data_IF_637908086092
#
_entry.id   IF_637908086092
#
_cell.length_a   1.000
_cell.length_b   1.000
_cell.length_c   1.000
_cell.angle_alpha   90.00
_cell.angle_beta   90.00
_cell.angle_gamma   90.00
#
_symmetry.space_group_name_H-M   'P 1'
#
loop_
_entity.id
_entity.type
_entity.pdbx_description
1 polymer ?
#
# COMPACT_ATOMS: atom_id res chain seq x y z
N UNK A 1 -6.89 7.48 -8.00
CA UNK A 1 -8.39 7.81 -8.86
C UNK A 1 -7.47 8.23 -10.59
N UNK A 2 -6.50 8.71 -10.92
CA UNK A 2 -6.19 9.49 -12.27
C UNK A 2 -6.30 8.19 -13.26
N UNK A 3 -5.56 7.16 -12.26
CA UNK A 3 -5.19 5.70 -13.41
C UNK A 3 -6.65 4.55 -13.28
N UNK A 4 -6.46 4.15 -12.02
CA UNK A 4 -7.46 3.15 -11.40
C UNK A 4 -8.48 2.96 -10.72
N UNK A 5 -9.00 4.54 -10.35
CA UNK A 5 -10.14 4.75 -9.13
C UNK A 5 -9.95 3.97 -7.95
N UNK A 6 -10.92 3.73 -7.35
CA UNK A 6 -11.50 2.86 -6.17
C UNK A 6 -11.46 1.62 -6.67
N UNK A 7 -10.57 0.51 -6.29
CA UNK A 7 -10.74 -1.12 -6.75
C UNK A 7 -10.97 -1.97 -5.41
N UNK A 8 -11.78 -1.25 -4.37
CA UNK A 8 -11.64 -1.69 -3.37
C UNK A 8 -10.34 -2.94 -2.74
N UNK A 9 -10.14 -3.72 -2.23
CA UNK A 9 -8.96 -4.17 -1.22
C UNK A 9 -7.54 -4.41 -2.66
N UNK A 10 -8.11 -4.13 -4.12
CA UNK A 10 -7.16 -3.98 -5.10
C UNK A 10 -6.33 -2.48 -4.80
N UNK A 11 -6.70 -1.56 -3.87
CA UNK A 11 -6.32 -0.34 -3.96
C UNK A 11 -4.95 -0.34 -3.60
N UNK A 12 -4.78 -0.73 -2.14
CA UNK A 12 -3.59 -1.01 -1.26
C UNK A 12 -2.20 -2.04 -2.54
N UNK A 13 -2.25 -2.67 -2.89
CA UNK A 13 -1.32 -3.68 -3.45
C UNK A 13 -0.95 -3.29 -4.62
N UNK A 14 -2.18 -2.32 -5.36
CA UNK A 14 -1.53 -1.15 -6.89
C UNK A 14 -1.15 0.02 -6.45
N UNK A 15 -1.11 0.56 -5.28
CA UNK A 15 -0.73 1.91 -5.13
C UNK A 15 1.25 0.95 -4.37
N UNK A 16 1.17 0.07 -3.57
CA UNK A 16 2.07 -0.34 -3.72
C UNK A 16 3.04 -0.28 -4.91
N UNK A 17 2.64 -1.79 -5.50
CA UNK A 17 3.04 -1.56 -6.78
C UNK A 17 3.69 -0.74 -7.76
N UNK A 18 2.68 0.34 -7.43
CA UNK A 18 3.19 1.46 -8.53
C UNK A 18 4.73 2.30 -7.76
N UNK A 19 4.56 2.32 -6.76
CA UNK A 19 5.49 2.93 -5.59
C UNK A 19 7.04 1.99 -5.61
N UNK A 20 6.95 0.94 -5.73
CA UNK A 20 7.98 -0.11 -5.35
C UNK A 20 9.00 0.83 -5.42
N UNK A 21 9.06 1.21 -6.51
CA UNK A 21 10.84 1.98 -7.03
C UNK A 21 11.17 2.91 -5.74
N UNK A 22 10.09 3.67 -5.38
CA UNK A 22 10.54 4.60 -4.17
C UNK A 22 10.74 3.89 -2.78
N UNK A 23 10.20 2.78 -2.62
CA UNK A 23 10.53 2.54 -1.24
C UNK A 23 11.41 1.61 -1.00
N UNK A 24 12.74 1.79 -0.05
CA UNK A 24 13.90 0.95 0.55
C UNK A 24 13.97 0.43 1.54
N UNK A 25 14.60 -0.64 1.46
CA UNK A 25 14.66 -1.48 2.27
C UNK A 25 14.87 -0.98 3.82
N UNK A 26 13.80 -1.37 4.82
CA UNK A 26 13.86 -0.09 5.88
C UNK A 26 13.33 0.41 6.67
N UNK A 27 12.26 1.56 5.25
CA UNK A 27 11.32 2.11 5.31
C UNK A 27 10.09 1.60 6.40
N UNK A 28 9.52 2.58 6.93
CA UNK A 28 8.81 2.25 8.06
C UNK A 28 7.37 2.56 7.55
N UNK A 29 6.27 1.72 6.94
CA UNK A 29 5.37 1.78 6.45
C UNK A 29 3.81 1.87 7.23
N UNK A 30 2.76 2.88 7.31
CA UNK A 30 2.00 2.49 7.72
C UNK A 30 0.83 2.41 6.98
N UNK A 31 0.15 1.07 6.64
CA UNK A 31 -1.41 1.12 5.71
C UNK A 31 -2.20 0.98 6.60
N UNK A 32 -3.22 1.68 6.16
CA UNK A 32 -4.87 1.80 6.45
C UNK A 32 -6.19 2.11 5.50
N UNK A 33 -6.87 1.25 6.14
CA UNK A 33 -8.11 0.66 5.10
C UNK A 33 -9.33 1.06 5.69
N UNK A 34 -10.06 1.07 4.99
CA UNK A 34 -11.92 1.58 5.66
C UNK A 34 -12.36 0.85 4.55
N UNK A 35 -13.72 0.08 4.86
CA UNK A 35 -14.69 -0.77 3.90
C UNK A 35 -15.86 -0.52 4.43
N UNK A 36 -17.20 -0.85 3.96
CA UNK A 36 -18.27 -1.29 4.10
C UNK A 36 -18.72 -2.18 4.97
N UNK A 37 -19.83 -2.21 6.04
CA UNK A 37 -19.56 -2.49 6.97
C UNK A 37 -19.82 -1.24 7.92
N UNK A 38 -18.51 -1.45 9.18
CA UNK A 38 -17.97 -0.63 9.57
C UNK A 38 -16.40 -1.21 9.91
N UNK A 39 -16.25 -1.78 8.67
CA UNK A 39 -14.94 -2.45 9.00
C UNK A 39 -13.57 -1.95 9.01
N UNK A 40 -12.80 -1.46 9.52
CA UNK A 40 -11.19 -0.60 9.56
C UNK A 40 -9.96 -1.27 10.02
N UNK A 41 -9.13 -1.12 9.62
CA UNK A 41 -7.94 -1.68 10.12
C UNK A 41 -6.45 -0.56 9.75
N UNK A 42 -5.40 -0.92 10.28
CA UNK A 42 -4.08 -0.72 10.14
C UNK A 42 -3.04 -1.56 10.92
N UNK A 43 -1.90 -1.42 9.58
CA UNK A 43 -0.38 -2.12 10.00
C UNK A 43 0.42 -1.23 10.04
N UNK A 44 1.13 -1.24 10.91
CA UNK A 44 2.85 -0.84 11.05
C UNK A 44 3.73 -1.58 10.40
N UNK A 45 4.57 -1.51 9.44
CA UNK A 45 5.30 -2.40 9.14
C UNK A 45 6.49 -1.89 8.60
N UNK A 46 7.86 -2.63 8.38
CA UNK A 46 8.96 -2.49 8.25
C UNK A 46 9.05 -3.11 6.25
N UNK A 47 9.89 -2.31 5.49
CA UNK A 47 9.71 -2.78 4.01
C UNK A 47 11.45 -3.83 4.20
N UNK A 48 11.52 -4.43 3.49
CA UNK A 48 11.93 -5.79 3.32
C UNK A 48 12.96 -5.88 2.46
N UNK A 49 12.64 -5.52 1.19
CA UNK A 49 13.57 -5.37 0.42
C UNK A 49 13.78 -4.43 -0.69
N UNK A 50 15.07 -4.15 -1.54
CA UNK A 50 15.47 -3.00 -2.41
C UNK A 50 14.97 -3.38 -3.64
N UNK A 51 13.58 -2.26 -4.65
CA UNK A 51 13.54 -2.32 -5.73
C UNK A 51 14.75 -2.87 -6.86
N UNK A 52 15.52 -3.89 -7.45
CA UNK A 52 15.73 -3.62 -8.66
C UNK A 52 15.72 -3.29 -10.14
N UNK A 53 14.34 -2.64 -9.83
CA UNK A 53 13.97 -1.78 -11.02
C UNK A 53 14.96 -0.86 -11.50
#
# INVERSE_FOLDING_TARGET
IQKYGNTTNGTIPLCLWEWENQLNKGDNIILAAFGGGFTWGSIYLKWAYNSNK
#
